data_IF_996891705556
#
_entry.id   IF_996891705556
#
_cell.length_a   1.000
_cell.length_b   1.000
_cell.length_c   1.000
_cell.angle_alpha   90.00
_cell.angle_beta   90.00
_cell.angle_gamma   90.00
#
_symmetry.space_group_name_H-M   'P 1'
#
loop_
_entity.id
_entity.type
_entity.pdbx_description
1 polymer ?
#
# COMPACT_ATOMS: atom_id res chain seq x y z
N UNK A 1 -12.88 25.18 -2.35
CA UNK A 1 -12.42 25.53 -1.37
C UNK A 1 -12.65 23.99 -0.62
N UNK A 2 -11.47 22.87 -0.25
CA UNK A 2 -11.47 21.94 -0.05
C UNK A 2 -10.40 21.38 1.50
N UNK A 3 -10.98 21.13 2.10
CA UNK A 3 -10.24 20.18 3.22
C UNK A 3 -9.43 19.45 3.01
N UNK A 4 -8.08 19.09 2.86
CA UNK A 4 -7.22 18.18 2.56
C UNK A 4 -6.32 17.42 3.43
N UNK A 5 -5.95 17.60 4.66
CA UNK A 5 -6.09 17.07 5.89
C UNK A 5 -6.51 17.05 7.25
N UNK A 6 -6.43 16.39 7.77
CA UNK A 6 -7.39 16.13 9.49
C UNK A 6 -6.02 15.73 10.60
N UNK A 7 -5.86 16.47 11.85
CA UNK A 7 -4.81 16.08 12.56
C UNK A 7 -5.85 16.29 13.70
N UNK A 8 -5.61 14.99 14.40
CA UNK A 8 -6.49 14.88 15.44
C UNK A 8 -5.59 15.01 16.77
N UNK A 9 -5.59 15.83 17.85
CA UNK A 9 -4.66 15.83 19.07
C UNK A 9 -6.18 15.29 20.05
N UNK A 10 -5.63 15.02 21.81
CA UNK A 10 -6.18 14.58 22.72
C UNK A 10 -7.89 15.36 22.32
N UNK A 11 -7.82 16.46 22.64
CA UNK A 11 -9.37 17.02 22.75
C UNK A 11 -9.44 18.52 21.53
N UNK A 12 -8.74 18.29 20.29
CA UNK A 12 -8.60 19.49 19.52
C UNK A 12 -8.13 18.80 18.20
N UNK A 13 -8.67 19.51 17.23
CA UNK A 13 -8.52 19.01 15.59
C UNK A 13 -7.96 19.87 14.75
N UNK A 14 -6.93 20.42 13.68
CA UNK A 14 -6.21 20.83 12.70
C UNK A 14 -6.82 20.38 11.71
N UNK A 15 -7.61 21.10 10.81
CA UNK A 15 -7.61 21.09 9.59
C UNK A 15 -7.12 21.93 8.64
N UNK A 16 -6.35 21.33 7.36
CA UNK A 16 -5.54 21.70 6.53
C UNK A 16 -6.50 22.26 5.42
N UNK A 17 -6.25 23.14 4.68
CA UNK A 17 -7.25 23.55 4.04
C UNK A 17 -6.25 23.59 1.90
N UNK A 18 -6.96 23.70 1.46
CA UNK A 18 -6.45 23.13 0.04
C UNK A 18 -5.81 24.77 -0.71
N UNK A 19 -6.02 25.94 -0.17
CA UNK A 19 -5.09 27.26 0.09
C UNK A 19 -4.18 27.33 0.84
N UNK A 20 -3.68 26.02 1.94
CA UNK A 20 -2.38 26.69 2.38
C UNK A 20 -2.89 27.03 4.02
N UNK A 21 -4.00 27.70 3.96
CA UNK A 21 -4.46 28.15 5.90
C UNK A 21 -4.75 26.48 6.06
N UNK A 22 -4.70 26.57 7.47
CA UNK A 22 -5.59 25.37 8.78
C UNK A 22 -6.58 26.18 9.53
N UNK A 23 -7.26 25.44 9.78
CA UNK A 23 -8.40 25.75 11.00
C UNK A 23 -8.38 24.51 11.88
N UNK A 24 -8.64 25.59 12.98
CA UNK A 24 -8.56 24.63 14.32
C UNK A 24 -10.10 24.45 15.02
N UNK A 25 -10.22 22.97 15.86
CA UNK A 25 -11.67 23.53 16.69
C UNK A 25 -11.09 22.53 17.77
N UNK A 26 -11.99 22.77 19.27
CA UNK A 26 -11.62 21.59 19.80
C UNK A 26 -11.19 23.03 21.07
N UNK A 27 -11.03 22.26 22.21
CA UNK A 27 -10.12 22.72 23.92
C UNK A 27 -9.24 23.77 23.30
N UNK A 28 -9.02 24.56 23.85
CA UNK A 28 -7.66 25.59 23.78
C UNK A 28 -7.38 26.33 25.21
N UNK A 29 -7.17 25.39 25.81
CA UNK A 29 -7.12 25.61 27.12
C UNK A 29 -5.42 25.81 27.46
N UNK A 30 -4.67 25.20 26.55
CA UNK A 30 -2.90 25.61 26.29
C UNK A 30 -2.84 26.34 25.18
N UNK A 31 -3.59 26.81 24.69
CA UNK A 31 -3.34 27.97 23.32
C UNK A 31 -3.33 27.02 21.66
N UNK A 32 -3.01 24.89 21.89
CA UNK A 32 -3.40 24.58 20.72
C UNK A 32 -4.43 25.08 19.74
N UNK A 33 -5.27 25.72 19.67
CA UNK A 33 -5.86 26.48 18.47
C UNK A 33 -5.98 27.42 18.26
N UNK A 34 -4.66 28.28 19.04
CA UNK A 34 -3.94 29.31 18.50
C UNK A 34 -2.82 29.04 17.69
N UNK A 35 -3.25 29.13 16.11
CA UNK A 35 -2.59 29.17 15.04
C UNK A 35 -2.12 30.05 14.56
N UNK A 36 -1.12 30.63 14.08
CA UNK A 36 -0.55 31.37 13.21
C UNK A 36 -0.79 31.52 11.73
N UNK A 37 -1.84 32.39 10.80
CA UNK A 37 -1.62 32.17 9.75
C UNK A 37 0.27 32.33 9.08
N UNK A 38 0.27 31.67 8.10
CA UNK A 38 1.36 31.71 7.21
C UNK A 38 1.81 33.02 6.76
N UNK A 39 2.96 33.49 6.74
CA UNK A 39 3.52 34.53 6.19
C UNK A 39 3.25 34.55 4.46
N UNK A 40 3.09 35.84 4.00
CA UNK A 40 2.58 35.90 2.92
C UNK A 40 3.21 35.41 1.75
N UNK A 41 3.20 34.02 0.54
CA UNK A 41 4.12 33.16 0.21
C UNK A 41 4.20 32.18 0.69
N UNK A 42 4.11 31.94 2.08
CA UNK A 42 4.41 30.24 2.92
C UNK A 42 2.29 30.06 2.82
N UNK A 43 2.61 28.50 3.07
CA UNK A 43 1.61 27.78 3.33
C UNK A 43 1.86 26.38 4.66
N UNK A 44 0.76 26.49 4.77
CA UNK A 44 0.72 24.97 5.48
C UNK A 44 0.97 23.43 4.70
N UNK A 45 1.92 22.98 4.34
CA UNK A 45 1.87 21.92 4.03
C UNK A 45 1.56 20.17 4.81
N UNK A 46 0.50 19.74 4.22
CA UNK A 46 0.44 18.67 4.65
C UNK A 46 1.36 17.62 4.70
N UNK A 47 2.09 16.76 5.34
CA UNK A 47 2.84 15.96 4.70
C UNK A 47 2.78 14.97 3.68
N UNK A 48 2.41 15.87 2.20
CA UNK A 48 2.25 14.82 1.14
C UNK A 48 3.06 12.92 1.52
N UNK A 49 2.20 12.37 2.43
CA UNK A 49 3.38 10.75 2.10
C UNK A 49 3.04 11.19 0.86
N UNK A 50 3.53 10.90 -0.42
CA UNK A 50 3.59 10.63 -1.82
C UNK A 50 2.68 9.22 -1.47
N UNK A 51 1.45 9.00 -2.15
CA UNK A 51 0.48 8.02 -2.09
C UNK A 51 1.49 6.95 -3.05
N UNK A 52 2.19 5.97 -1.74
CA UNK A 52 2.60 5.00 -2.36
C UNK A 52 1.22 4.35 -2.70
N UNK A 53 0.95 4.09 -3.73
CA UNK A 53 -0.27 3.37 -3.57
C UNK A 53 0.21 2.35 -4.04
N UNK A 54 0.41 1.11 -2.81
CA UNK A 54 0.85 -0.36 -2.50
C UNK A 54 -0.34 -1.05 -2.73
N UNK A 55 -0.22 -1.13 -4.07
CA UNK A 55 -1.53 -2.19 -4.97
C UNK A 55 -1.20 -3.28 -3.99
N UNK A 56 -2.31 -3.58 -2.94
CA UNK A 56 -2.19 -4.89 -2.48
C UNK A 56 -3.21 -6.18 -3.25
N UNK A 57 -2.03 -7.36 -3.39
CA UNK A 57 -3.07 -8.15 -3.93
C UNK A 57 -2.81 -9.70 -3.14
N UNK A 58 -3.92 -10.36 -3.30
CA UNK A 58 -3.52 -11.59 -2.22
C UNK A 58 -3.28 -12.72 -3.43
N UNK A 59 -2.39 -13.35 -3.44
CA UNK A 59 -1.78 -14.45 -4.58
C UNK A 59 -2.12 -15.35 -3.68
N UNK A 60 -2.54 -16.62 -4.80
CA UNK A 60 -3.23 -17.77 -4.33
C UNK A 60 -2.31 -18.99 -5.42
N UNK A 61 -1.80 -20.05 -4.76
CA UNK A 61 -1.46 -21.08 -5.47
C UNK A 61 -2.05 -22.13 -5.43
N UNK A 62 -2.36 -22.43 -6.72
CA UNK A 62 -3.01 -23.93 -6.69
C UNK A 62 -2.34 -24.78 -7.26
N UNK A 63 -2.06 -26.39 -7.34
CA UNK A 63 -1.48 -27.46 -8.03
C UNK A 63 -2.32 -28.24 -8.55
N UNK A 64 -2.48 -27.85 -9.54
CA UNK A 64 -4.05 -28.93 -10.40
C UNK A 64 -3.50 -29.27 -11.75
N UNK A 65 -3.77 -30.77 -12.06
CA UNK A 65 -3.29 -31.35 -13.08
C UNK A 65 -1.89 -31.45 -13.25
N UNK A 66 -1.43 -31.65 -12.55
CA UNK A 66 0.29 -30.84 -12.65
C UNK A 66 1.41 -30.30 -13.29
N UNK A 67 0.30 -28.67 -13.00
CA UNK A 67 0.47 -27.31 -13.40
C UNK A 67 0.17 -26.70 -11.93
N UNK A 68 1.22 -25.48 -11.45
CA UNK A 68 1.10 -25.04 -10.59
C UNK A 68 -0.27 -23.71 -11.76
N UNK A 69 -0.84 -23.53 -11.30
CA UNK A 69 -1.93 -21.97 -11.29
C UNK A 69 -1.73 -21.08 -10.33
N UNK A 70 -1.31 -20.04 -10.47
CA UNK A 70 -0.93 -18.73 -9.88
C UNK A 70 -2.00 -17.87 -9.94
N UNK A 71 -2.96 -17.20 -8.95
CA UNK A 71 -3.97 -16.35 -9.25
C UNK A 71 -3.53 -15.16 -8.31
N UNK A 72 -4.04 -14.02 -8.73
CA UNK A 72 -3.02 -13.20 -7.90
C UNK A 72 -5.01 -11.76 -7.89
N UNK A 73 -5.60 -11.73 -6.68
CA UNK A 73 -6.70 -11.15 -6.63
C UNK A 73 -6.54 -9.47 -5.87
N UNK A 74 -7.36 -8.92 -5.73
CA UNK A 74 -7.90 -7.54 -5.08
C UNK A 74 -8.56 -8.56 -3.65
N UNK A 75 -8.43 -7.56 -2.70
CA UNK A 75 -8.60 -8.00 -0.91
C UNK A 75 -10.49 -7.77 -1.32
N UNK A 76 -10.88 -7.64 -2.49
CA UNK A 76 -12.09 -7.76 -2.34
C UNK A 76 -12.79 -8.90 -3.03
N UNK A 77 -11.82 -9.55 -3.42
CA UNK A 77 -12.24 -11.12 -4.26
C UNK A 77 -12.14 -11.06 -5.72
N UNK A 78 -11.65 -9.86 -6.54
CA UNK A 78 -11.71 -9.36 -7.66
C UNK A 78 -10.66 -10.53 -8.35
N UNK A 79 -10.72 -11.22 -9.18
CA UNK A 79 -9.60 -11.78 -9.69
C UNK A 79 -8.84 -10.76 -10.81
N UNK A 80 -7.46 -10.36 -11.04
CA UNK A 80 -6.87 -9.57 -11.61
C UNK A 80 -6.13 -10.31 -12.59
N UNK A 81 -5.31 -11.29 -12.23
CA UNK A 81 -4.17 -11.80 -13.29
C UNK A 81 -4.35 -13.49 -12.40
N UNK A 82 -4.13 -14.35 -13.56
CA UNK A 82 -4.59 -16.20 -13.62
C UNK A 82 -3.58 -16.29 -15.01
N UNK A 83 -2.36 -17.10 -14.41
CA UNK A 83 -1.36 -17.52 -14.58
C UNK A 83 -1.14 -18.95 -14.60
N UNK A 84 0.17 -19.98 -15.32
CA UNK A 84 0.12 -20.90 -14.91
C UNK A 84 2.08 -20.90 -14.58
N UNK A 85 2.75 -21.69 -13.67
CA UNK A 85 4.22 -21.60 -13.78
C UNK A 85 4.55 -23.28 -13.20
N UNK A 86 6.18 -23.02 -13.17
CA UNK A 86 6.49 -24.26 -13.09
C UNK A 86 6.75 -24.17 -11.82
N UNK A 87 6.83 -25.58 -11.23
CA UNK A 87 7.10 -25.81 -9.36
C UNK A 87 8.62 -24.96 -8.94
N UNK A 88 9.73 -24.84 -10.55
CA UNK A 88 11.17 -24.64 -9.98
C UNK A 88 11.23 -23.42 -10.36
N UNK A 89 10.15 -22.79 -10.93
CA UNK A 89 10.17 -21.05 -10.90
C UNK A 89 10.53 -20.47 -9.76
N UNK A 90 11.21 -19.60 -9.48
CA UNK A 90 11.25 -18.80 -8.30
C UNK A 90 10.50 -18.30 -7.90
N UNK A 91 10.46 -17.98 -6.28
CA UNK A 91 9.12 -17.06 -5.68
C UNK A 91 8.76 -15.37 -6.34
N UNK A 92 10.22 -15.40 -6.05
CA UNK A 92 10.63 -13.67 -6.89
C UNK A 92 9.84 -13.23 -8.24
N UNK A 93 10.00 -14.20 -8.95
CA UNK A 93 9.91 -14.07 -10.36
C UNK A 93 8.13 -14.08 -10.44
N UNK A 94 7.33 -14.29 -9.24
CA UNK A 94 6.11 -13.82 -9.68
C UNK A 94 5.63 -12.34 -9.35
N UNK A 95 6.21 -11.58 -8.40
CA UNK A 95 6.41 -10.69 -8.22
C UNK A 95 6.90 -9.41 -9.25
N UNK A 96 8.04 -10.14 -9.90
CA UNK A 96 8.40 -10.07 -11.39
C UNK A 96 6.99 -9.93 -12.72
N UNK A 97 6.78 -10.58 -12.44
CA UNK A 97 5.59 -11.04 -13.67
C UNK A 97 4.34 -10.26 -13.11
N UNK A 98 4.15 -10.18 -12.10
CA UNK A 98 2.46 -9.16 -12.06
C UNK A 98 3.25 -7.75 -12.04
N UNK A 99 4.64 -7.44 -12.06
CA UNK A 99 4.66 -5.96 -11.97
C UNK A 99 4.62 -5.55 -13.42
N UNK A 100 5.40 -6.89 -13.95
CA UNK A 100 5.28 -5.87 -15.75
C UNK A 100 4.20 -6.68 -16.32
N UNK A 101 2.98 -7.39 -16.12
CA UNK A 101 2.16 -7.46 -16.72
C UNK A 101 0.73 -5.99 -16.19
N UNK A 102 0.60 -5.66 -14.82
CA UNK A 102 -0.12 -4.50 -14.74
C UNK A 102 0.55 -3.21 -14.99
N UNK A 103 2.07 -3.12 -15.62
CA UNK A 103 2.82 -1.92 -15.90
C UNK A 103 3.03 -1.12 -14.48
N UNK A 104 3.29 -1.32 -13.20
CA UNK A 104 3.77 -0.77 -12.24
C UNK A 104 4.98 -0.94 -11.94
N UNK A 105 5.62 -0.52 -10.41
CA UNK A 105 6.77 -0.39 -10.03
C UNK A 105 6.78 -1.86 -9.04
N UNK A 106 7.94 -2.57 -8.93
CA UNK A 106 7.90 -3.50 -8.02
C UNK A 106 7.83 -3.06 -6.52
N UNK A 107 8.20 -1.73 -6.51
CA UNK A 107 7.70 -1.02 -5.22
C UNK A 107 6.13 -0.66 -4.91
N UNK A 108 5.68 -0.84 -5.59
CA UNK A 108 3.80 -0.43 -5.56
C UNK A 108 3.07 -1.65 -5.47
N UNK A 109 3.82 -2.66 -5.38
CA UNK A 109 3.43 -3.86 -5.26
C UNK A 109 3.53 -4.46 -3.78
N UNK A 110 2.56 -4.92 -3.15
CA UNK A 110 2.54 -5.74 -2.00
C UNK A 110 1.53 -7.42 -2.45
N UNK A 111 2.33 -8.31 -2.86
CA UNK A 111 1.65 -9.70 -2.36
C UNK A 111 1.71 -10.38 -1.83
N UNK A 112 0.32 -10.81 -0.89
CA UNK A 112 0.00 -11.48 0.37
C UNK A 112 -0.58 -12.86 0.18
N UNK A 113 0.48 -13.88 0.73
CA UNK A 113 0.42 -15.17 1.01
C UNK A 113 -0.83 -15.27 1.65
N UNK A 114 -1.70 -16.87 1.07
CA UNK A 114 -2.82 -17.27 1.88
C UNK A 114 -2.42 -17.01 3.53
N UNK A 115 -1.19 -17.25 4.16
CA UNK A 115 -0.97 -16.77 5.52
C UNK A 115 -0.56 -15.86 5.87
N UNK A 116 -1.03 -14.94 5.13
CA UNK A 116 -0.97 -13.50 5.12
C UNK A 116 0.20 -12.44 5.39
N UNK A 117 1.16 -13.25 5.36
CA UNK A 117 2.96 -13.01 4.69
C UNK A 117 2.92 -12.73 3.28
N UNK A 118 3.78 -11.46 3.35
CA UNK A 118 4.06 -10.70 2.05
C UNK A 118 5.17 -11.63 1.36
N UNK A 119 5.28 -12.07 0.41
CA UNK A 119 6.24 -12.53 -0.50
C UNK A 119 7.50 -12.06 -0.68
N UNK A 120 7.09 -10.76 -0.27
CA UNK A 120 8.52 -9.88 -0.60
C UNK A 120 9.31 -10.85 0.57
N UNK A 121 9.12 -10.82 2.02
CA UNK A 121 9.08 -11.26 3.16
C UNK A 121 9.52 -12.66 3.31
N UNK A 122 8.78 -13.26 2.73
CA UNK A 122 8.95 -15.04 2.38
C UNK A 122 10.60 -14.84 1.72
N UNK A 123 10.47 -14.28 0.43
CA UNK A 123 11.61 -14.38 -0.58
C UNK A 123 12.92 -13.80 0.16
N UNK A 124 12.53 -13.29 1.01
CA UNK A 124 13.98 -12.70 2.09
C UNK A 124 14.30 -13.74 2.63
N UNK A 125 13.74 -14.25 3.36
CA UNK A 125 14.20 -15.09 4.54
C UNK A 125 14.44 -16.65 3.68
N UNK A 126 13.81 -16.56 2.65
CA UNK A 126 14.46 -18.21 1.72
C UNK A 126 14.64 -17.83 0.29
N UNK A 127 15.98 -16.97 0.19
CA UNK A 127 16.25 -16.69 -1.41
C UNK A 127 16.08 -17.34 -2.56
N UNK A 128 16.17 -19.11 -2.22
CA UNK A 128 15.92 -19.79 -2.94
C UNK A 128 14.35 -20.71 -3.16
N UNK A 129 13.18 -20.02 -2.86
CA UNK A 129 12.50 -20.50 -2.38
C UNK A 129 11.34 -20.34 -4.12
N UNK A 130 10.99 -21.06 -4.42
CA UNK A 130 10.52 -21.74 -5.60
C UNK A 130 9.03 -21.54 -5.55
N UNK A 131 7.95 -21.84 -6.70
CA UNK A 131 6.33 -21.77 -7.06
C UNK A 131 5.83 -22.81 -5.68
N UNK A 132 7.23 -24.52 -5.81
CA UNK A 132 6.19 -24.99 -5.40
C UNK A 132 6.16 -25.17 -3.58
N UNK A 133 7.13 -24.03 -2.91
CA UNK A 133 7.39 -23.85 -1.89
C UNK A 133 6.35 -23.04 -1.18
N UNK A 134 5.65 -22.06 -1.68
CA UNK A 134 4.14 -21.84 -1.92
C UNK A 134 2.94 -22.26 -1.87
N UNK A 135 2.62 -23.56 -2.00
CA UNK A 135 1.39 -24.24 -2.10
C UNK A 135 1.07 -24.79 -0.54
#
# INVERSE_FOLDING_TARGET
MSYTQVFAGRDHTVLVRSDGSAVTCGTNEDGQCDISSPEPGSFYIGIQVPPVRDLIMQLECIFEADVFKLKCSTLVGEEKLCWNAHGFDLAWDIHKHVCNELKISLQSLRLVLPLGQLLTDFCHQNPVATVADLA
#
